data_IF_578827942671
#
_entry.id   IF_578827942671
#
_cell.length_a   1.000
_cell.length_b   1.000
_cell.length_c   1.000
_cell.angle_alpha   90.00
_cell.angle_beta   90.00
_cell.angle_gamma   90.00
#
_symmetry.space_group_name_H-M   'P 1'
#
loop_
_entity.id
_entity.type
_entity.pdbx_description
1 polymer ?
#
# COMPACT_ATOMS: atom_id res chain seq x y z
N UNK A 1 -37.51 -7.88 4.26
CA UNK A 1 -36.44 -7.54 3.17
C UNK A 1 -35.45 -6.26 3.20
N UNK A 2 -35.19 -6.30 4.29
CA UNK A 2 -34.45 -4.80 4.81
C UNK A 2 -33.28 -4.14 3.65
N UNK A 3 -33.03 -3.04 3.43
CA UNK A 3 -32.36 -2.47 2.54
C UNK A 3 -31.16 -1.17 3.68
N UNK A 4 -29.88 -2.28 3.55
CA UNK A 4 -29.12 -1.46 3.88
C UNK A 4 -28.28 -0.72 3.22
N UNK A 5 -28.83 0.47 3.63
CA UNK A 5 -27.98 1.94 2.85
C UNK A 5 -26.61 1.91 3.81
N UNK A 6 -25.50 1.80 3.40
CA UNK A 6 -24.65 2.23 4.31
C UNK A 6 -23.94 3.51 3.52
N UNK A 7 -24.26 4.44 3.99
CA UNK A 7 -23.88 5.86 4.06
C UNK A 7 -22.48 6.04 4.24
N UNK A 8 -20.88 5.98 3.52
CA UNK A 8 -19.90 6.22 3.31
C UNK A 8 -19.55 8.05 4.18
N UNK A 9 -19.38 7.69 5.10
CA UNK A 9 -19.30 8.91 6.02
C UNK A 9 -17.45 9.43 5.44
N UNK A 10 -17.10 10.92 4.77
CA UNK A 10 -15.86 11.04 3.84
C UNK A 10 -15.36 11.72 4.95
N UNK A 11 -13.89 10.60 5.44
CA UNK A 11 -13.11 11.69 6.09
C UNK A 11 -12.13 12.78 5.36
N UNK A 12 -12.24 13.36 5.43
CA UNK A 12 -11.64 14.87 4.94
C UNK A 12 -10.14 15.30 6.11
N UNK A 13 -9.32 14.54 5.95
CA UNK A 13 -7.81 14.78 6.53
C UNK A 13 -7.26 16.41 5.79
N UNK A 14 -7.78 17.35 6.69
CA UNK A 14 -7.05 18.24 5.52
C UNK A 14 -5.13 18.28 5.53
N UNK A 15 -4.61 18.23 4.85
CA UNK A 15 -3.15 18.85 4.48
C UNK A 15 -2.80 19.99 4.99
N UNK A 16 -2.04 19.54 6.57
CA UNK A 16 -1.25 21.16 6.63
C UNK A 16 -0.01 20.65 5.91
N UNK A 17 0.46 21.75 5.52
CA UNK A 17 2.06 21.92 4.73
C UNK A 17 2.93 21.64 5.53
N UNK A 18 4.05 20.83 5.51
CA UNK A 18 4.89 20.84 6.37
C UNK A 18 5.96 22.09 6.33
N UNK A 19 6.31 22.38 7.62
CA UNK A 19 7.15 23.37 7.39
C UNK A 19 8.92 23.75 6.89
N UNK A 20 9.40 24.45 5.79
CA UNK A 20 10.20 24.31 5.42
C UNK A 20 11.77 23.97 5.89
N UNK A 21 12.02 22.70 5.48
CA UNK A 21 14.16 23.06 5.80
C UNK A 21 14.58 23.55 4.74
N UNK A 22 15.44 24.24 5.20
CA UNK A 22 16.33 25.31 4.40
C UNK A 22 18.01 24.11 4.33
N UNK A 23 17.70 23.81 3.46
CA UNK A 23 19.29 22.74 3.01
C UNK A 23 19.36 22.96 1.93
N UNK A 24 20.47 23.59 1.55
CA UNK A 24 21.07 23.77 0.00
C UNK A 24 21.32 22.34 -1.01
N UNK A 25 20.00 21.83 -1.72
CA UNK A 25 20.21 20.73 -2.66
C UNK A 25 20.31 21.62 -3.90
N UNK A 26 21.79 21.34 -4.47
CA UNK A 26 21.58 21.13 -5.84
C UNK A 26 20.21 20.34 -6.75
N UNK A 27 19.73 21.30 -7.61
CA UNK A 27 18.78 21.18 -8.30
C UNK A 27 19.13 19.86 -9.10
N UNK A 28 18.28 18.41 -8.63
CA UNK A 28 18.95 17.85 -10.06
C UNK A 28 17.08 17.79 -10.42
N UNK A 29 16.86 18.08 -11.45
CA UNK A 29 16.22 18.28 -12.64
C UNK A 29 14.82 17.59 -11.74
N UNK A 30 13.74 18.42 -11.63
CA UNK A 30 12.58 18.18 -11.68
C UNK A 30 11.73 17.33 -12.59
N UNK A 31 12.07 15.88 -12.22
CA UNK A 31 11.19 15.10 -13.20
C UNK A 31 9.18 15.43 -12.38
N UNK A 32 8.23 15.34 -13.29
CA UNK A 32 7.63 15.65 -12.58
C UNK A 32 6.86 14.34 -11.47
N UNK A 33 6.79 14.40 -10.20
CA UNK A 33 6.27 13.25 -9.35
C UNK A 33 4.96 13.04 -9.90
N UNK A 34 4.47 12.28 -10.38
CA UNK A 34 3.17 11.57 -11.12
C UNK A 34 2.50 11.39 -9.04
N UNK A 35 1.28 12.28 -9.16
CA UNK A 35 0.44 12.44 -8.21
C UNK A 35 -0.47 11.31 -8.48
N UNK A 36 -0.41 10.28 -7.58
CA UNK A 36 -1.45 9.42 -7.52
C UNK A 36 -2.57 9.45 -6.24
N UNK A 37 -3.61 9.84 -6.85
CA UNK A 37 -4.98 9.97 -5.93
C UNK A 37 -5.82 8.96 -5.55
N UNK A 38 -5.24 8.03 -6.13
CA UNK A 38 -6.58 6.53 -5.67
C UNK A 38 -5.30 4.96 -5.74
N UNK A 39 -5.84 4.29 -5.15
CA UNK A 39 -5.36 3.14 -5.23
C UNK A 39 -6.12 1.38 -5.41
N UNK A 40 -6.13 0.24 -5.70
CA UNK A 40 -6.17 -0.49 -5.72
C UNK A 40 -5.77 -1.27 -4.47
N UNK A 41 -6.46 -2.09 -3.56
CA UNK A 41 -5.67 -2.82 -2.81
C UNK A 41 -6.70 -4.03 -1.89
N UNK A 42 -5.83 -4.75 -1.36
CA UNK A 42 -6.25 -6.03 -0.88
C UNK A 42 -6.17 -6.04 0.62
N UNK A 43 -7.52 -5.99 1.33
CA UNK A 43 -7.73 -4.74 2.93
C UNK A 43 -6.85 -6.55 3.67
N UNK A 44 -6.23 -6.08 4.42
CA UNK A 44 -5.94 -7.25 5.47
C UNK A 44 -6.32 -7.13 6.90
N UNK A 45 -6.15 -5.81 7.49
CA UNK A 45 -7.38 -5.77 8.56
C UNK A 45 -8.33 -5.64 9.06
N UNK A 46 -9.33 -6.79 7.47
CA UNK A 46 -10.26 -7.40 8.12
C UNK A 46 -10.07 -8.79 9.05
N UNK A 47 -9.05 -9.68 9.16
CA UNK A 47 -8.45 -10.56 9.92
C UNK A 47 -8.35 -9.70 11.31
N UNK A 48 -8.73 -9.66 12.41
CA UNK A 48 -8.48 -9.46 13.78
C UNK A 48 -7.59 -9.50 14.80
N UNK A 49 -6.90 -11.19 14.24
CA UNK A 49 -5.61 -11.09 14.98
C UNK A 49 -3.94 -10.82 14.03
N UNK A 50 -4.55 -10.26 12.91
CA UNK A 50 -3.25 -9.90 12.20
C UNK A 50 -3.13 -8.02 12.90
N UNK A 51 -4.41 -7.63 12.75
CA UNK A 51 -4.58 -6.31 13.76
C UNK A 51 -4.15 -6.30 15.03
N UNK A 52 -3.89 -7.17 15.84
CA UNK A 52 -3.68 -6.88 17.12
C UNK A 52 -2.07 -7.31 16.93
N UNK A 53 -1.62 -8.66 15.85
CA UNK A 53 -0.56 -8.67 16.03
C UNK A 53 0.31 -7.37 15.65
N UNK A 54 -0.40 -6.22 14.52
CA UNK A 54 0.25 -5.02 14.14
C UNK A 54 0.34 -4.08 15.32
N UNK A 55 -0.54 -3.90 16.29
CA UNK A 55 -0.86 -3.58 17.37
C UNK A 55 0.48 -3.95 18.60
N UNK A 56 0.85 -5.09 18.68
CA UNK A 56 1.73 -5.68 19.59
C UNK A 56 2.76 -5.03 19.13
N UNK A 57 2.94 -5.30 17.94
CA UNK A 57 4.60 -4.88 17.47
C UNK A 57 4.29 -3.31 17.42
N UNK A 58 3.90 -2.57 17.01
CA UNK A 58 3.98 -1.02 16.99
C UNK A 58 4.68 -0.84 18.45
N UNK A 59 3.31 -1.65 19.06
CA UNK A 59 3.31 -1.28 21.11
C UNK A 59 5.07 -1.75 21.08
N UNK A 60 5.38 -3.18 21.35
CA UNK A 60 7.10 -3.02 21.07
C UNK A 60 8.06 -2.48 20.86
N UNK A 61 7.69 -1.70 19.92
CA UNK A 61 8.94 -1.18 18.91
C UNK A 61 9.01 0.55 19.79
N UNK A 62 7.33 0.90 20.10
CA UNK A 62 7.46 1.86 21.53
C UNK A 62 7.51 1.51 22.66
N UNK A 63 8.10 0.59 23.34
CA UNK A 63 8.36 0.12 24.42
C UNK A 63 7.50 0.20 25.08
N UNK A 64 5.84 0.45 25.22
CA UNK A 64 4.67 0.73 25.73
C UNK A 64 4.20 -0.48 26.24
N UNK A 65 4.63 -1.95 26.35
CA UNK A 65 4.51 -2.79 26.92
C UNK A 65 5.47 -3.45 27.96
N UNK A 66 6.57 -2.92 28.30
CA UNK A 66 7.98 -3.42 28.67
C UNK A 66 7.98 -3.15 30.02
N UNK A 67 7.95 -3.98 31.42
CA UNK A 67 8.09 -3.30 32.60
C UNK A 67 9.64 -3.19 32.70
N UNK A 68 10.33 -2.89 31.70
CA UNK A 68 11.42 -1.85 32.12
C UNK A 68 11.54 -1.88 30.53
N UNK A 69 11.93 0.22 30.55
CA UNK A 69 12.21 0.53 29.36
C UNK A 69 13.25 0.69 28.14
N UNK A 70 12.46 0.05 27.15
CA UNK A 70 14.22 0.04 26.43
C UNK A 70 15.32 0.99 26.37
N UNK A 71 16.36 0.42 26.65
CA UNK A 71 17.18 1.72 26.92
C UNK A 71 17.84 2.86 25.65
N UNK A 72 16.57 2.79 24.65
CA UNK A 72 16.67 3.78 23.76
C UNK A 72 15.28 4.85 23.28
N UNK A 73 14.42 4.06 24.57
CA UNK A 73 12.79 4.78 24.07
C UNK A 73 13.29 5.99 24.62
N UNK A 74 14.04 6.48 25.22
CA UNK A 74 13.87 8.23 25.76
C UNK A 74 14.43 9.17 24.29
N UNK A 75 15.01 8.55 23.35
CA UNK A 75 16.21 8.68 22.28
C UNK A 75 14.82 8.50 20.77
N UNK A 76 13.76 7.43 21.22
CA UNK A 76 13.03 7.19 19.92
C UNK A 76 12.55 8.88 19.14
N UNK A 77 12.15 9.25 19.76
CA UNK A 77 11.50 10.74 18.66
C UNK A 77 12.69 11.52 18.33
N UNK A 78 13.87 11.74 19.57
CA UNK A 78 15.12 11.92 18.05
C UNK A 78 15.16 11.49 17.06
N UNK A 79 15.37 9.71 17.11
CA UNK A 79 15.42 9.24 16.29
C UNK A 79 14.66 9.24 15.17
N UNK A 80 13.17 10.24 15.33
CA UNK A 80 11.61 10.30 14.50
C UNK A 80 11.40 9.14 14.79
N UNK A 81 11.51 8.34 15.75
CA UNK A 81 10.33 6.92 15.79
C UNK A 81 9.25 7.33 16.97
N UNK A 82 7.97 7.38 16.09
CA UNK A 82 7.19 7.91 16.84
C UNK A 82 5.66 7.15 16.59
N UNK A 83 4.49 6.83 17.06
CA UNK A 83 3.44 6.36 17.03
C UNK A 83 2.99 7.02 15.64
N UNK A 84 2.87 8.39 15.33
CA UNK A 84 2.78 8.64 13.89
C UNK A 84 3.02 8.21 12.80
N UNK A 85 4.37 7.79 12.81
CA UNK A 85 5.22 6.68 11.46
C UNK A 85 4.55 5.25 11.28
N UNK A 86 4.12 4.82 12.18
CA UNK A 86 3.25 3.56 11.48
C UNK A 86 2.19 3.67 11.12
N UNK A 87 1.65 2.91 10.15
CA UNK A 87 0.26 2.47 9.57
C UNK A 87 -0.63 2.39 11.49
N UNK A 88 -2.62 3.01 10.45
CA UNK A 88 -3.06 2.66 10.87
C UNK A 88 -3.05 1.08 11.48
N UNK A 89 -3.81 0.47 12.28
CA UNK A 89 -3.69 -1.06 12.18
C UNK A 89 -5.21 -1.40 11.49
N UNK A 90 -6.15 -0.44 11.32
CA UNK A 90 -7.18 -0.65 11.11
C UNK A 90 -7.05 -0.20 9.14
N UNK A 91 -6.09 0.48 8.86
CA UNK A 91 -6.23 0.37 7.01
C UNK A 91 -4.83 -0.28 7.03
N UNK A 92 -4.27 -1.38 7.48
CA UNK A 92 -2.99 -1.86 7.36
C UNK A 92 -4.13 -2.90 5.28
N UNK A 93 -3.54 -3.21 4.89
CA UNK A 93 -3.56 -3.66 3.07
C UNK A 93 -2.27 -3.88 2.14
N UNK A 94 -2.32 -4.64 1.30
CA UNK A 94 -1.71 -4.49 0.31
C UNK A 94 -1.87 -4.02 -0.89
N UNK A 95 -1.37 -3.06 -1.51
CA UNK A 95 -1.36 -2.30 -2.43
C UNK A 95 -0.95 -2.96 -3.93
N UNK A 96 -1.72 -3.06 -4.80
CA UNK A 96 -1.53 -3.52 -6.14
C UNK A 96 -1.48 -2.96 -7.36
N UNK A 97 -2.36 -1.70 -7.13
CA UNK A 97 -2.70 -0.55 -8.35
C UNK A 97 -2.34 0.87 -7.77
N UNK A 98 -1.61 1.66 -7.86
CA UNK A 98 -1.85 3.03 -7.71
C UNK A 98 -2.66 3.74 -9.10
N UNK A 99 -3.19 4.71 -8.95
CA UNK A 99 -4.11 5.06 -9.92
C UNK A 99 -4.19 7.18 -10.00
N UNK A 100 -4.00 7.77 -11.13
CA UNK A 100 -3.76 8.90 -10.94
C UNK A 100 -5.88 9.05 -11.84
N UNK A 101 -6.56 9.41 -10.33
CA UNK A 101 -8.26 9.66 -10.88
C UNK A 101 -8.51 11.10 -10.34
N UNK A 102 -8.88 11.65 -12.02
CA UNK A 102 -8.83 13.55 -11.25
C UNK A 102 -10.28 13.69 -11.80
N UNK A 103 -11.17 12.87 -11.67
CA UNK A 103 -12.51 13.57 -11.46
C UNK A 103 -13.43 12.31 -11.27
N UNK A 104 -14.58 12.02 -10.87
CA UNK A 104 -15.82 11.14 -10.44
C UNK A 104 -15.88 10.60 -11.66
N UNK A 105 -15.85 10.75 -12.88
CA UNK A 105 -16.10 9.66 -14.05
C UNK A 105 -14.91 9.21 -14.08
N UNK A 106 -13.68 9.25 -13.99
CA UNK A 106 -12.64 8.50 -14.17
C UNK A 106 -12.44 7.27 -13.08
N UNK A 107 -13.31 7.80 -11.65
CA UNK A 107 -13.35 7.02 -10.89
C UNK A 107 -14.49 6.06 -10.80
N UNK A 108 -15.24 6.14 -11.75
CA UNK A 108 -16.50 5.17 -12.40
C UNK A 108 -16.04 4.65 -13.07
N UNK A 109 -15.28 4.78 -14.16
CA UNK A 109 -14.76 3.90 -15.45
C UNK A 109 -14.07 3.48 -14.48
N UNK A 110 -13.02 3.13 -13.66
CA UNK A 110 -12.20 2.12 -12.74
C UNK A 110 -12.78 1.32 -11.79
N UNK A 111 -14.18 1.90 -11.33
CA UNK A 111 -14.78 0.77 -10.95
C UNK A 111 -15.47 0.02 -12.13
N UNK A 112 -15.82 -0.06 -13.12
CA UNK A 112 -16.90 -0.56 -14.03
C UNK A 112 -15.60 -1.49 -14.79
N UNK A 113 -14.13 -1.19 -14.65
CA UNK A 113 -13.38 -2.02 -15.45
C UNK A 113 -12.80 -3.04 -14.44
N UNK A 114 -12.84 -3.02 -13.28
CA UNK A 114 -12.20 -3.56 -11.99
C UNK A 114 -13.32 -4.54 -12.05
N UNK A 115 -14.57 -4.66 -12.34
CA UNK A 115 -15.91 -5.49 -11.96
C UNK A 115 -15.99 -6.22 -13.18
N UNK A 116 -15.27 -5.59 -14.68
CA UNK A 116 -15.62 -6.56 -15.42
C UNK A 116 -14.22 -7.37 -15.74
N UNK A 117 -13.06 -7.17 -15.21
CA UNK A 117 -12.40 -8.36 -14.76
C UNK A 117 -12.53 -9.22 -13.19
N UNK A 118 -13.65 -9.00 -13.09
CA UNK A 118 -13.40 -10.03 -11.71
C UNK A 118 -13.58 -11.42 -12.13
N UNK A 119 -14.21 -12.09 -13.22
CA UNK A 119 -14.51 -13.29 -13.15
C UNK A 119 -12.96 -14.01 -13.78
N UNK A 120 -11.78 -12.83 -14.53
CA UNK A 120 -10.78 -13.31 -14.48
C UNK A 120 -9.34 -13.20 -13.10
N UNK A 121 -10.11 -12.56 -12.22
CA UNK A 121 -9.15 -12.69 -10.89
C UNK A 121 -9.24 -13.77 -10.13
N UNK A 122 -11.17 -13.96 -10.27
CA UNK A 122 -11.57 -15.23 -9.37
C UNK A 122 -10.77 -16.78 -10.06
N UNK A 123 -10.56 -16.20 -11.65
CA UNK A 123 -10.15 -17.87 -12.48
C UNK A 123 -8.67 -18.20 -11.95
N UNK A 124 -8.44 -16.59 -12.07
CA UNK A 124 -6.37 -16.59 -11.59
C UNK A 124 -6.71 -17.40 -9.93
N UNK A 125 -7.50 -17.06 -9.26
CA UNK A 125 -7.05 -17.75 -7.40
C UNK A 125 -7.90 -19.02 -7.87
N UNK A 126 -8.33 -19.38 -8.78
CA UNK A 126 -8.80 -20.94 -9.20
C UNK A 126 -10.32 -21.09 -8.19
N UNK A 127 -10.54 -20.20 -8.37
CA UNK A 127 -12.34 -20.06 -7.24
C UNK A 127 -12.57 -20.38 -5.70
N UNK A 128 -10.69 -20.33 -5.31
CA UNK A 128 -10.41 -20.89 -3.79
C UNK A 128 -9.81 -19.91 -3.45
N UNK A 129 -9.59 -19.62 -2.06
CA UNK A 129 -8.84 -18.50 -1.42
C UNK A 129 -7.46 -18.84 -1.26
N UNK A 130 -6.60 -17.65 -1.30
CA UNK A 130 -4.87 -17.98 -1.16
C UNK A 130 -4.67 -17.84 0.51
N UNK A 131 -3.97 -18.06 0.94
CA UNK A 131 -3.51 -18.01 2.26
C UNK A 131 -2.31 -17.44 2.16
N UNK A 132 -1.48 -16.27 2.36
CA UNK A 132 -0.64 -15.19 2.60
C UNK A 132 -0.06 -15.43 4.17
N UNK A 133 1.23 -15.38 3.95
CA UNK A 133 1.94 -14.94 5.45
C UNK A 133 2.63 -13.96 5.65
N UNK A 134 2.72 -12.84 6.42
CA UNK A 134 3.45 -12.10 6.53
C UNK A 134 4.76 -12.01 7.23
N UNK A 135 6.12 -12.29 6.38
CA UNK A 135 7.13 -12.94 7.41
C UNK A 135 8.07 -11.60 7.36
N UNK A 136 8.80 -11.23 8.63
CA UNK A 136 10.10 -9.95 9.00
C UNK A 136 9.95 -8.74 8.86
N UNK A 137 10.71 -8.17 7.81
CA UNK A 137 10.27 -6.42 7.81
C UNK A 137 11.58 -6.41 6.29
N UNK A 138 10.95 -5.86 5.83
CA UNK A 138 12.15 -5.17 4.77
C UNK A 138 11.86 -3.67 4.52
N UNK A 139 12.90 -3.34 3.68
CA UNK A 139 13.31 -1.62 3.34
C UNK A 139 12.81 -1.53 1.51
N UNK A 140 11.74 -0.52 1.71
CA UNK A 140 11.38 -0.23 0.54
C UNK A 140 12.48 0.84 -0.07
N UNK A 141 13.67 0.34 -0.60
CA UNK A 141 14.62 1.01 -1.43
C UNK A 141 15.40 1.47 -0.68
N UNK A 142 17.23 1.17 -0.89
CA UNK A 142 18.09 1.94 -0.35
C UNK A 142 18.43 0.53 0.82
N UNK A 143 19.72 1.18 1.49
CA UNK A 143 20.18 0.67 3.21
C UNK A 143 19.00 0.87 3.65
N UNK A 144 19.06 0.46 5.48
CA UNK A 144 18.03 0.61 6.21
C UNK A 144 18.60 1.77 7.09
N UNK A 145 20.02 2.23 6.89
CA UNK A 145 19.95 3.90 7.41
C UNK A 145 19.44 5.08 6.27
N UNK A 146 18.80 4.27 5.63
CA UNK A 146 18.39 5.48 4.61
C UNK A 146 16.70 5.35 4.10
N UNK A 147 16.43 4.51 4.54
CA UNK A 147 14.94 3.44 4.08
C UNK A 147 13.78 4.66 4.75
N UNK A 148 13.27 4.72 4.32
CA UNK A 148 11.78 5.45 4.57
C UNK A 148 11.02 4.63 5.14
N UNK A 149 10.59 3.68 4.47
CA UNK A 149 9.39 3.01 4.19
C UNK A 149 9.50 1.73 4.71
N UNK A 150 9.52 0.39 5.57
CA UNK A 150 9.40 -0.47 6.35
C UNK A 150 7.97 -0.98 5.87
N UNK A 151 8.39 -2.39 5.05
CA UNK A 151 7.15 -3.03 4.88
C UNK A 151 7.25 -4.44 5.91
N UNK A 152 6.13 -5.35 5.78
CA UNK A 152 6.27 -6.62 5.81
C UNK A 152 6.10 -7.63 4.23
N UNK A 153 7.34 -8.35 4.08
CA UNK A 153 7.31 -9.54 3.20
C UNK A 153 5.71 -10.35 2.64
N UNK A 154 5.15 -10.24 1.52
CA UNK A 154 3.93 -11.35 1.26
C UNK A 154 4.74 -12.46 0.81
N UNK A 155 4.04 -13.61 1.43
CA UNK A 155 4.49 -15.35 1.14
C UNK A 155 3.64 -15.54 0.61
N UNK A 156 2.66 -16.08 -0.56
CA UNK A 156 1.85 -17.20 -0.85
C UNK A 156 2.11 -18.90 -0.21
N UNK A 157 1.49 -18.74 0.70
CA UNK A 157 1.20 -20.29 1.51
C UNK A 157 0.71 -21.31 -0.14
N UNK A 158 1.73 -22.42 -0.35
CA UNK A 158 1.56 -23.11 -1.18
C UNK A 158 2.10 -22.53 -2.64
N UNK A 159 2.41 -21.99 -2.15
CA UNK A 159 3.73 -21.38 -3.82
C UNK A 159 2.83 -21.76 -5.11
N UNK A 160 1.80 -21.53 -5.31
CA UNK A 160 0.94 -21.62 -6.69
C UNK A 160 1.01 -20.68 -7.73
N UNK A 161 1.25 -19.46 -7.12
CA UNK A 161 1.49 -18.25 -7.68
C UNK A 161 -0.10 -17.78 -7.93
N UNK A 162 -0.98 -17.97 -7.17
CA UNK A 162 -2.61 -17.33 -7.76
C UNK A 162 -2.21 -16.29 -7.46
N UNK A 163 -1.83 -15.70 -6.34
CA UNK A 163 -1.71 -14.25 -5.55
C UNK A 163 -1.07 -13.33 -6.53
N UNK A 164 0.01 -13.82 -7.07
CA UNK A 164 0.72 -13.24 -8.27
C UNK A 164 0.24 -13.40 -9.53
N UNK A 165 -1.00 -14.18 -10.11
CA UNK A 165 -1.35 -14.10 -11.22
C UNK A 165 -2.93 -13.23 -11.14
N UNK A 166 -3.52 -13.23 -9.67
CA UNK A 166 -4.34 -12.48 -9.62
C UNK A 166 -3.98 -11.05 -9.61
N UNK A 167 -3.37 -10.88 -9.12
CA UNK A 167 -2.32 -9.16 -8.95
C UNK A 167 -1.75 -8.69 -10.77
N UNK A 168 -1.30 -9.84 -11.09
CA UNK A 168 -0.96 -9.42 -12.79
C UNK A 168 -2.05 -8.95 -13.57
N UNK A 169 -3.40 -9.50 -13.38
CA UNK A 169 -4.41 -9.55 -13.83
C UNK A 169 -5.06 -7.87 -13.81
N UNK A 170 -4.69 -7.71 -12.20
CA UNK A 170 -4.97 -5.94 -11.46
C UNK A 170 -4.62 -5.18 -12.11
N UNK A 171 -2.72 -5.57 -12.19
CA UNK A 171 -2.19 -4.51 -12.81
C UNK A 171 -2.48 -4.03 -13.97
N UNK A 172 -2.81 -4.96 -14.80
CA UNK A 172 -3.48 -4.59 -16.31
C UNK A 172 -4.35 -3.88 -16.46
N UNK A 173 -4.95 -3.01 -14.98
CA UNK A 173 -6.52 -1.97 -15.05
C UNK A 173 -5.41 -0.83 -15.27
N UNK A 174 -4.14 -0.70 -14.84
CA UNK A 174 -3.76 0.64 -15.12
C UNK A 174 -3.10 1.12 -16.29
N UNK A 175 -3.37 0.18 -17.65
CA UNK A 175 -2.76 0.09 -18.98
C UNK A 175 -4.46 0.40 -19.55
N UNK A 176 -5.42 -0.27 -19.41
CA UNK A 176 -6.86 0.39 -19.95
C UNK A 176 -6.55 1.45 -19.21
N UNK A 177 -5.77 2.60 -18.24
CA UNK A 177 -5.94 3.49 -18.10
C UNK A 177 -5.44 4.76 -19.28
N UNK A 178 -4.01 4.44 -19.72
CA UNK A 178 -3.24 4.73 -20.02
C UNK A 178 -3.03 4.78 -21.51
N UNK A 179 -4.52 3.57 -21.70
CA UNK A 179 -4.41 3.04 -23.31
C UNK A 179 -5.81 4.42 -24.01
N UNK A 180 -6.14 4.87 -22.92
CA UNK A 180 -7.01 6.06 -23.32
C UNK A 180 -6.22 7.56 -22.96
N UNK A 181 -5.35 7.75 -23.25
CA UNK A 181 -4.94 8.78 -22.92
C UNK A 181 -2.95 8.11 -23.26
N UNK A 182 -2.79 8.24 -24.44
CA UNK A 182 -1.33 7.88 -25.24
C UNK A 182 -0.63 7.61 -24.25
N UNK A 183 0.59 6.71 -23.91
CA UNK A 183 1.74 6.66 -23.65
C UNK A 183 2.18 4.90 -23.08
N UNK A 184 2.31 4.10 -23.60
CA UNK A 184 2.13 2.34 -23.12
C UNK A 184 3.49 1.93 -23.47
N UNK A 185 4.77 2.67 -23.52
CA UNK A 185 5.73 1.38 -23.12
C UNK A 185 6.77 1.63 -22.15
N UNK A 186 6.93 2.48 -21.37
CA UNK A 186 7.94 2.64 -19.94
C UNK A 186 7.21 2.54 -18.65
N UNK A 187 5.83 2.25 -18.72
CA UNK A 187 4.93 1.95 -17.72
C UNK A 187 4.65 0.80 -17.33
N UNK A 188 4.54 0.28 -18.03
CA UNK A 188 4.99 -1.44 -17.94
C UNK A 188 5.72 -2.16 -17.13
N UNK A 189 6.56 -1.54 -17.56
CA UNK A 189 8.19 -2.00 -17.34
C UNK A 189 8.45 -1.26 -15.51
N UNK A 190 8.08 0.00 -15.59
CA UNK A 190 8.03 0.35 -14.14
C UNK A 190 6.99 -0.40 -13.14
N UNK A 191 5.88 -0.83 -13.80
CA UNK A 191 4.77 -1.52 -12.68
C UNK A 191 5.43 -2.74 -12.13
N UNK A 192 5.66 -3.18 -13.43
CA UNK A 192 6.62 -4.59 -13.37
C UNK A 192 7.51 -4.99 -12.23
N UNK A 193 8.40 -3.61 -12.34
CA UNK A 193 9.89 -3.79 -11.38
C UNK A 193 9.41 -3.40 -9.99
N UNK A 194 8.50 -2.34 -10.24
CA UNK A 194 7.83 -2.24 -8.58
C UNK A 194 7.46 -3.17 -7.97
N UNK A 195 6.40 -4.08 -8.66
CA UNK A 195 5.92 -5.05 -8.16
C UNK A 195 6.80 -6.27 -8.03
N UNK A 196 7.72 -6.64 -8.88
CA UNK A 196 9.27 -7.60 -8.67
C UNK A 196 10.06 -7.09 -7.32
N UNK A 197 10.27 -5.41 -7.19
CA UNK A 197 11.09 -5.34 -6.12
C UNK A 197 10.22 -5.21 -4.38
N UNK A 198 8.74 -5.70 -4.52
CA UNK A 198 7.49 -5.54 -3.38
C UNK A 198 7.68 -6.72 -2.99
N UNK A 199 8.11 -7.95 -4.20
CA UNK A 199 7.54 -9.71 -3.98
C UNK A 199 9.03 -10.18 -4.08
#
# INVERSE_FOLDING_TARGET
MENLNHKWDRCSSSHQTPLSFKGNQKQIGQGQREVFTHFVSLPLAIYPDLTKNIEAFQNSVLGNNDKDPLKFQSTLAEMGIEKSIFVTPKTFHLTVVMLKLENNESVVKAQNILQSIFSNVRQALKNRPVFIRLRGLECMSGSLDKTRVLYAPVEEVGREGRLLNACRILISLSAYFYLCEDMTSNYYASASELFNSLV
#
